data_IF_907143140307
#
_entry.id   IF_907143140307
#
_cell.length_a   1.000
_cell.length_b   1.000
_cell.length_c   1.000
_cell.angle_alpha   90.00
_cell.angle_beta   90.00
_cell.angle_gamma   90.00
#
_symmetry.space_group_name_H-M   'P 1'
#
loop_
_entity.id
_entity.type
_entity.pdbx_description
1 polymer ?
#
# COMPACT_ATOMS: atom_id res chain seq x y z
N UNK A 1 -10.42 20.19 -12.17
CA UNK A 1 -10.77 19.34 -11.46
C UNK A 1 -9.60 18.58 -10.63
N UNK A 2 -9.47 18.62 -10.08
CA UNK A 2 -8.27 17.38 -9.15
C UNK A 2 -8.67 16.02 -9.34
N UNK A 3 -7.42 15.12 -9.82
CA UNK A 3 -7.61 13.90 -10.32
C UNK A 3 -6.92 13.11 -8.75
N UNK A 4 -5.96 14.19 -7.97
CA UNK A 4 -5.08 13.00 -7.28
C UNK A 4 -4.90 14.13 -5.92
N UNK A 5 -6.23 13.60 -4.73
CA UNK A 5 -6.34 14.06 -3.81
C UNK A 5 -5.27 14.23 -2.76
N UNK A 6 -4.93 13.36 -2.54
CA UNK A 6 -3.38 12.91 -1.41
C UNK A 6 -2.38 13.10 -2.41
N UNK A 7 -0.99 13.99 -1.48
CA UNK A 7 0.29 14.30 -1.91
C UNK A 7 0.93 12.48 -1.09
N UNK A 8 1.00 12.67 0.03
CA UNK A 8 1.66 11.77 0.21
C UNK A 8 1.28 10.87 1.42
N UNK A 9 1.49 9.78 2.21
CA UNK A 9 1.59 9.27 3.16
C UNK A 9 2.55 9.10 4.26
N UNK A 10 2.45 9.30 5.60
CA UNK A 10 4.01 9.09 6.73
C UNK A 10 3.02 8.17 7.62
N UNK A 11 3.82 6.44 7.51
CA UNK A 11 3.38 5.86 8.42
C UNK A 11 4.71 5.36 8.81
N UNK A 12 4.09 5.13 10.53
CA UNK A 12 4.62 5.00 11.44
C UNK A 12 5.27 3.78 11.49
N UNK A 13 6.00 3.23 11.98
CA UNK A 13 6.40 1.66 11.88
C UNK A 13 7.95 1.64 13.42
N UNK A 14 8.36 0.19 14.01
CA UNK A 14 9.11 0.18 15.21
C UNK A 14 9.98 -0.22 14.79
N UNK A 15 10.69 -0.71 13.07
CA UNK A 15 11.50 -1.16 12.91
C UNK A 15 11.98 -0.62 11.43
N UNK A 16 12.76 0.02 10.91
CA UNK A 16 12.73 0.99 9.79
C UNK A 16 13.50 -0.50 8.85
N UNK A 17 14.59 -1.33 9.49
CA UNK A 17 15.13 -2.16 8.87
C UNK A 17 13.99 -3.34 8.06
N UNK A 18 13.53 -3.78 8.99
CA UNK A 18 12.36 -4.66 9.07
C UNK A 18 11.56 -3.94 7.67
N UNK A 19 10.71 -2.98 8.22
CA UNK A 19 9.59 -2.56 7.24
C UNK A 19 10.34 -1.77 5.91
N UNK A 20 11.56 -1.23 5.95
CA UNK A 20 12.43 -1.36 4.69
C UNK A 20 12.38 -2.84 3.91
N UNK A 21 12.51 -3.63 4.39
CA UNK A 21 12.28 -5.00 3.46
C UNK A 21 11.07 -4.74 3.12
N UNK A 22 9.86 -5.63 3.75
CA UNK A 22 8.95 -5.70 3.63
C UNK A 22 8.50 -4.70 2.76
N UNK A 23 8.38 -3.68 2.26
CA UNK A 23 7.79 -2.39 1.86
C UNK A 23 8.49 -1.93 0.25
N UNK A 24 10.28 -2.46 0.61
CA UNK A 24 10.85 -2.41 -0.79
C UNK A 24 10.56 -3.77 -1.36
N UNK A 25 10.18 -5.22 -1.21
CA UNK A 25 9.10 -5.59 -2.03
C UNK A 25 8.09 -5.59 -2.49
N UNK A 26 7.02 -5.04 -1.90
CA UNK A 26 5.78 -4.39 -2.30
C UNK A 26 5.84 -3.12 -3.53
N UNK A 27 5.53 -1.81 -2.81
CA UNK A 27 5.83 -0.49 -3.08
C UNK A 27 6.11 -0.21 -4.34
N UNK A 28 7.58 -0.97 -5.22
CA UNK A 28 7.99 -0.55 -6.29
C UNK A 28 6.76 -1.23 -7.74
N UNK A 29 6.38 -2.24 -6.93
CA UNK A 29 5.11 -3.14 -7.81
C UNK A 29 4.28 -2.42 -7.69
N UNK A 30 3.35 -1.44 -6.96
CA UNK A 30 2.74 -0.40 -6.63
C UNK A 30 2.63 0.58 -7.63
N UNK A 31 3.94 0.68 -8.05
CA UNK A 31 4.15 2.13 -8.62
C UNK A 31 4.73 2.92 -7.73
N UNK A 32 5.20 3.15 -6.86
CA UNK A 32 6.55 3.69 -6.18
C UNK A 32 7.79 3.37 -6.06
N UNK A 33 8.74 3.75 -7.40
CA UNK A 33 9.64 2.98 -8.28
C UNK A 33 10.88 3.71 -7.37
N UNK A 34 11.00 4.86 -6.76
CA UNK A 34 11.94 5.48 -6.66
C UNK A 34 12.13 5.98 -4.84
N UNK A 35 13.06 4.71 -4.61
CA UNK A 35 13.66 4.65 -3.36
C UNK A 35 14.55 5.51 -2.90
N UNK A 36 14.58 5.89 -1.36
CA UNK A 36 15.01 6.96 -0.82
C UNK A 36 15.21 6.66 0.54
N UNK A 37 16.53 5.74 0.86
CA UNK A 37 16.49 5.10 2.48
C UNK A 37 17.11 5.88 2.92
N UNK A 38 16.68 6.27 4.62
CA UNK A 38 17.08 7.02 5.53
C UNK A 38 17.73 6.32 6.80
N UNK A 39 17.89 7.39 7.90
CA UNK A 39 18.37 5.95 9.21
C UNK A 39 16.82 5.92 9.98
N UNK A 40 15.93 6.88 9.83
CA UNK A 40 14.98 6.60 10.54
C UNK A 40 13.68 6.93 9.81
N UNK A 41 14.35 7.08 8.36
CA UNK A 41 12.83 7.05 7.53
C UNK A 41 13.26 6.69 6.43
N UNK A 42 12.17 6.31 5.68
CA UNK A 42 12.60 6.15 4.05
C UNK A 42 11.28 6.03 3.23
N UNK A 43 11.60 6.69 2.27
CA UNK A 43 10.61 7.08 1.62
C UNK A 43 10.30 6.45 -0.13
N UNK A 44 9.33 5.93 -0.40
CA UNK A 44 9.38 5.85 -2.05
C UNK A 44 8.25 6.43 -2.66
N UNK A 45 8.75 7.36 -3.90
CA UNK A 45 8.13 7.58 -5.11
C UNK A 45 7.54 7.25 -5.70
N UNK A 46 6.50 8.05 -6.34
CA UNK A 46 5.57 7.37 -7.45
C UNK A 46 6.78 7.60 -8.86
N UNK A 47 6.62 6.93 -9.74
CA UNK A 47 7.63 7.11 -11.19
C UNK A 47 6.81 7.64 -11.97
N UNK A 48 7.25 8.02 -12.80
CA UNK A 48 6.47 8.48 -14.15
C UNK A 48 6.12 10.14 -14.25
N UNK A 49 6.29 11.09 -15.08
CA UNK A 49 6.11 12.57 -15.51
C UNK A 49 7.15 13.60 -14.91
N UNK A 50 6.96 14.81 -15.22
CA UNK A 50 8.10 15.78 -15.04
C UNK A 50 7.45 16.57 -13.82
N UNK A 51 6.26 16.17 -13.14
CA UNK A 51 5.66 16.89 -11.94
C UNK A 51 6.10 16.16 -10.86
N UNK A 52 5.87 16.76 -9.43
CA UNK A 52 6.45 16.03 -8.10
C UNK A 52 4.92 14.90 -8.07
N UNK A 53 5.50 13.91 -7.79
CA UNK A 53 3.97 12.31 -7.93
C UNK A 53 4.14 12.07 -6.43
N UNK A 54 2.88 11.75 -6.24
CA UNK A 54 2.75 10.93 -4.47
C UNK A 54 3.77 9.94 -3.83
N UNK A 55 4.09 10.30 -2.70
CA UNK A 55 4.90 9.15 -1.96
C UNK A 55 5.16 8.68 -0.70
N UNK A 56 5.40 7.66 -0.69
CA UNK A 56 4.82 6.89 0.77
C UNK A 56 6.09 6.89 1.65
N UNK A 57 6.15 7.79 2.63
CA UNK A 57 6.89 7.56 3.69
C UNK A 57 7.29 6.73 5.06
N UNK A 58 8.19 5.48 5.45
CA UNK A 58 8.15 5.17 6.64
C UNK A 58 8.85 5.94 7.06
N UNK A 59 8.18 6.49 8.36
CA UNK A 59 9.58 6.74 9.67
C UNK A 59 9.72 5.84 11.00
N UNK A 60 10.40 5.68 11.52
CA UNK A 60 10.56 5.13 12.79
C UNK A 60 10.13 5.65 13.86
N UNK A 61 9.50 4.60 14.76
CA UNK A 61 9.02 5.13 16.27
C UNK A 61 9.07 4.00 16.84
N UNK A 62 9.84 3.48 17.67
CA UNK A 62 9.91 2.41 18.43
C UNK A 62 8.70 1.75 19.35
N UNK A 63 7.89 3.48 19.87
CA UNK A 63 6.77 3.42 20.56
C UNK A 63 5.19 3.43 19.93
N UNK A 64 5.83 2.93 18.26
CA UNK A 64 4.25 2.96 17.50
C UNK A 64 3.21 1.51 17.64
N UNK A 65 2.32 2.10 17.95
CA UNK A 65 1.18 0.96 18.05
C UNK A 65 0.44 1.26 16.71
N UNK A 66 -0.36 0.16 15.82
CA UNK A 66 -0.89 0.03 15.18
C UNK A 66 -2.68 0.30 15.92
N UNK A 67 -3.38 0.89 14.66
CA UNK A 67 -5.16 1.02 15.53
C UNK A 67 -5.55 0.17 14.03
N UNK A 68 -7.07 1.05 13.90
CA UNK A 68 -7.84 0.35 13.36
C UNK A 68 -7.57 1.35 11.90
N UNK A 69 -6.64 1.72 11.40
CA UNK A 69 -6.28 2.66 10.50
C UNK A 69 -6.04 1.69 9.47
N UNK A 70 -6.84 2.00 7.74
CA UNK A 70 -5.98 1.20 6.56
C UNK A 70 -5.42 1.91 5.62
N UNK A 71 -4.90 1.32 5.20
CA UNK A 71 -4.40 2.01 3.57
C UNK A 71 -4.72 1.00 2.63
N UNK A 72 -5.07 1.19 2.09
CA UNK A 72 -6.06 1.00 0.78
C UNK A 72 -5.19 1.40 -0.45
N UNK A 73 -3.95 0.32 -1.69
CA UNK A 73 -3.26 0.76 -2.83
C UNK A 73 -4.25 0.49 -3.88
N UNK A 74 -4.19 1.11 -5.01
CA UNK A 74 -5.07 0.88 -6.11
C UNK A 74 -4.09 -0.07 -6.82
N UNK A 75 -4.84 -0.92 -7.59
CA UNK A 75 -4.56 -1.87 -8.40
C UNK A 75 -5.21 -1.46 -9.51
N UNK A 76 -4.82 -1.55 -10.74
CA UNK A 76 -5.47 -1.84 -12.02
C UNK A 76 -6.46 -2.87 -12.24
N UNK A 77 -5.90 -4.04 -11.77
CA UNK A 77 -6.93 -5.39 -12.79
C UNK A 77 -6.97 -6.20 -11.36
N UNK A 78 -7.59 -7.19 -11.17
CA UNK A 78 -7.71 -8.52 -10.61
C UNK A 78 -6.03 -9.15 -10.74
N UNK A 79 -5.86 -9.38 -11.86
CA UNK A 79 -4.28 -10.10 -12.03
C UNK A 79 -3.39 -9.76 -10.86
N UNK A 80 -3.72 -8.14 -10.87
CA UNK A 80 -2.48 -6.64 -10.46
C UNK A 80 -2.31 -7.25 -8.92
N UNK A 81 -3.72 -7.69 -8.70
CA UNK A 81 -3.99 -7.82 -6.99
C UNK A 81 -3.48 -9.06 -6.65
N UNK A 82 -3.73 -10.17 -7.54
CA UNK A 82 -3.22 -11.29 -7.21
C UNK A 82 -1.50 -11.55 -7.42
N UNK A 83 -1.12 -10.96 -8.40
CA UNK A 83 0.41 -11.15 -7.99
C UNK A 83 0.61 -10.87 -6.90
N UNK A 84 0.39 -9.11 -6.54
CA UNK A 84 1.14 -8.16 -5.65
C UNK A 84 0.38 -9.89 -3.81
N UNK A 85 -0.38 -10.18 -4.35
CA UNK A 85 -0.71 -10.53 -2.90
C UNK A 85 0.21 -12.02 -2.67
N UNK A 86 0.72 -12.44 -3.88
CA UNK A 86 1.98 -13.40 -3.38
C UNK A 86 2.75 -12.52 -2.93
N UNK A 87 3.50 -11.66 -3.49
CA UNK A 87 4.75 -10.37 -3.08
C UNK A 87 4.56 -10.50 -1.76
N UNK A 88 3.58 -9.99 -1.07
CA UNK A 88 3.09 -9.70 0.40
C UNK A 88 3.26 -10.80 1.31
N UNK A 89 2.94 -11.98 0.74
CA UNK A 89 3.21 -13.53 1.06
C UNK A 89 4.48 -13.68 1.60
N UNK A 90 5.25 -13.57 0.37
CA UNK A 90 6.57 -13.70 0.28
C UNK A 90 7.65 -13.28 0.96
N UNK A 91 6.69 -11.75 1.17
CA UNK A 91 7.69 -11.14 2.31
C UNK A 91 7.61 -11.05 3.47
N UNK A 92 6.27 -11.97 4.02
CA UNK A 92 6.38 -11.83 5.39
C UNK A 92 4.98 -10.90 5.88
N UNK A 93 4.01 -10.74 5.34
CA UNK A 93 2.60 -10.13 5.40
C UNK A 93 1.55 -10.98 6.69
N UNK A 94 1.65 -10.36 7.09
CA UNK A 94 0.40 -10.83 8.33
C UNK A 94 -0.73 -11.15 8.24
N UNK A 95 -1.96 -11.90 8.91
CA UNK A 95 -3.05 -11.89 8.79
C UNK A 95 -3.56 -11.77 7.38
N UNK A 96 -3.45 -12.27 6.75
CA UNK A 96 -3.69 -12.28 5.26
C UNK A 96 -5.18 -12.65 4.73
N UNK A 97 -5.98 -12.05 4.13
CA UNK A 97 -7.55 -12.47 3.82
C UNK A 97 -7.60 -12.19 2.38
N UNK A 98 -8.17 -12.73 1.15
CA UNK A 98 -8.44 -12.84 0.19
C UNK A 98 -7.20 -13.49 -0.65
N UNK A 99 -7.13 -12.92 -1.91
CA UNK A 99 -7.58 -11.99 -3.17
C UNK A 99 -9.46 -12.03 -2.58
N UNK A 100 -10.82 -11.73 -2.60
CA UNK A 100 -11.65 -11.87 -2.50
C UNK A 100 -12.75 -10.95 -2.90
N UNK A 101 -13.65 -11.24 -3.87
CA UNK A 101 -14.61 -9.90 -4.35
C UNK A 101 -15.47 -9.63 -3.00
N UNK A 102 -15.55 -8.02 -3.11
CA UNK A 102 -15.78 -7.49 -1.95
C UNK A 102 -17.18 -7.10 -2.23
N UNK A 103 -18.50 -7.64 -2.76
CA UNK A 103 -19.74 -6.99 -3.46
C UNK A 103 -20.38 -5.70 -2.34
N UNK A 104 -19.90 -5.83 -0.83
CA UNK A 104 -20.29 -5.29 -0.14
C UNK A 104 -19.91 -3.63 0.23
N UNK A 105 -18.59 -3.75 -0.56
CA UNK A 105 -18.06 -2.67 -1.05
C UNK A 105 -18.34 -1.56 -1.60
N UNK A 106 -18.63 -2.36 -2.92
CA UNK A 106 -18.81 -1.64 -3.86
C UNK A 106 -18.90 -3.03 -5.45
N UNK A 107 -19.47 -2.41 -6.49
CA UNK A 107 -19.85 -3.76 -7.60
C UNK A 107 -18.11 -3.79 -8.30
N UNK A 108 -17.92 -4.96 -8.26
CA UNK A 108 -17.04 -5.72 -8.90
C UNK A 108 -15.49 -5.35 -7.75
N UNK A 109 -16.32 -4.73 -6.42
CA UNK A 109 -14.65 -4.44 -5.91
C UNK A 109 -13.62 -6.06 -5.67
N UNK A 110 -12.21 -5.68 -5.66
CA UNK A 110 -11.87 -7.03 -5.56
C UNK A 110 -10.81 -6.76 -4.67
N UNK A 111 -10.35 -7.00 -3.54
CA UNK A 111 -9.47 -6.98 -2.58
C UNK A 111 -8.59 -8.33 -1.80
N UNK A 112 -7.18 -7.74 -1.55
CA UNK A 112 -7.01 -8.37 -0.47
C UNK A 112 -6.27 -7.94 0.36
N UNK A 113 -6.71 -8.31 1.59
CA UNK A 113 -6.09 -7.64 3.19
C UNK A 113 -5.23 -7.85 3.68
N UNK A 114 -4.34 -7.06 4.58
CA UNK A 114 -2.73 -7.80 4.86
C UNK A 114 -2.28 -6.75 6.30
N UNK A 115 -1.65 -7.51 7.00
CA UNK A 115 -0.96 -6.36 7.83
C UNK A 115 0.52 -6.60 7.25
N UNK A 116 1.30 -5.17 7.30
CA UNK A 116 2.80 -4.92 8.10
C UNK A 116 3.92 -5.68 9.04
N UNK A 117 4.75 -5.66 9.34
CA UNK A 117 5.59 -6.43 10.44
C UNK A 117 5.36 -6.02 11.39
N UNK A 118 4.94 -4.61 11.99
CA UNK A 118 4.32 -4.32 12.64
C UNK A 118 2.44 -4.69 13.06
N UNK A 119 1.76 -5.11 12.25
CA UNK A 119 0.63 -4.72 12.05
C UNK A 119 -0.43 -3.73 11.61
N UNK A 120 0.57 -2.67 11.07
CA UNK A 120 -0.03 -1.76 10.22
C UNK A 120 -0.93 -2.72 9.26
N UNK A 121 -2.80 -2.13 9.03
CA UNK A 121 -3.88 -2.95 8.57
C UNK A 121 -3.64 -2.08 6.83
N UNK A 122 -3.21 -3.15 5.57
CA UNK A 122 -2.90 -2.89 4.27
C UNK A 122 -3.98 -3.31 3.46
N UNK A 123 -4.44 -2.90 2.37
CA UNK A 123 -5.11 -3.60 1.69
C UNK A 123 -4.28 -3.45 0.16
N UNK A 124 -5.07 -4.29 -1.34
CA UNK A 124 -4.39 -3.75 -2.09
C UNK A 124 -5.84 -3.88 -3.00
N UNK A 125 -6.59 -3.29 -3.77
CA UNK A 125 -7.52 -3.14 -3.85
C UNK A 125 -7.75 -2.75 -5.69
N UNK A 126 -9.07 -3.46 -6.54
CA UNK A 126 -9.38 -2.82 -7.96
C UNK A 126 -11.22 -2.71 -7.63
N UNK A 127 -11.42 -1.81 -8.68
CA UNK A 127 -13.21 -1.66 -8.88
C UNK A 127 -13.09 -1.75 -9.92
N UNK A 128 -14.78 -2.14 -10.59
CA UNK A 128 -14.19 -2.02 -12.32
C UNK A 128 -15.11 -0.70 -12.59
N UNK A 129 -16.32 -0.20 -11.78
CA UNK A 129 -16.84 0.57 -11.78
C UNK A 129 -17.08 1.42 -10.35
N UNK A 130 -17.32 3.24 -11.08
CA UNK A 130 -17.22 4.33 -9.99
C UNK A 130 -18.46 3.67 -9.33
N UNK A 131 -18.66 4.20 -7.88
CA UNK A 131 -19.60 4.59 -6.77
C UNK A 131 -20.74 5.20 -6.92
N UNK A 132 -20.49 6.48 -7.93
CA UNK A 132 -20.92 7.33 -8.98
C UNK A 132 -21.16 8.00 -9.87
N UNK A 133 -22.15 8.11 -10.65
CA UNK A 133 -21.39 8.13 -11.85
C UNK A 133 -21.79 10.30 -11.63
N UNK A 134 -20.46 10.48 -13.09
CA UNK A 134 -20.40 11.96 -13.10
C UNK A 134 -21.21 12.49 -14.23
#
# INVERSE_FOLDING_TARGET
>A
MKTRCFDHIDLRVTNMEAAGKFYGKILPQLGFVHESPGDDYYTFYAGGGERPLEFFCLSEDKNHRPNGTRIAFWADTREEVDQISKLVRDAGGKNLEGPEVCEDYSPGYYAFFFEDPDGNKLEICCREKPVFAD
#
